data_IF_330684293139
#
_entry.id   IF_330684293139
#
_cell.length_a   1.000
_cell.length_b   1.000
_cell.length_c   1.000
_cell.angle_alpha   90.00
_cell.angle_beta   90.00
_cell.angle_gamma   90.00
#
_symmetry.space_group_name_H-M   'P 1'
#
loop_
_entity.id
_entity.type
_entity.pdbx_description
1 polymer ?
#
# COMPACT_ATOMS: atom_id res chain seq x y z
N UNK A 1 36.20 -27.94 -9.89
CA UNK A 1 35.05 -27.14 -9.02
C UNK A 1 35.89 -25.54 -8.60
N UNK A 2 35.72 -24.65 -9.06
CA UNK A 2 36.72 -23.00 -8.17
C UNK A 2 36.44 -22.83 -6.63
N UNK A 3 36.91 -23.02 -6.40
CA UNK A 3 37.25 -22.70 -4.81
C UNK A 3 37.61 -21.02 -4.14
N UNK A 4 37.79 -20.57 -5.22
CA UNK A 4 37.85 -19.06 -5.03
C UNK A 4 36.90 -18.09 -5.69
N UNK A 5 35.78 -18.61 -6.10
CA UNK A 5 34.83 -17.31 -7.12
C UNK A 5 34.05 -16.68 -6.16
N UNK A 6 34.07 -15.55 -5.83
CA UNK A 6 32.85 -15.06 -5.49
C UNK A 6 31.61 -14.74 -6.20
N UNK A 7 30.38 -15.60 -6.06
CA UNK A 7 29.24 -15.31 -6.73
C UNK A 7 28.42 -14.52 -6.59
N UNK A 8 27.47 -13.52 -6.83
CA UNK A 8 25.90 -13.14 -6.57
C UNK A 8 25.30 -13.85 -7.02
N UNK A 9 24.22 -14.08 -6.42
CA UNK A 9 23.05 -15.02 -6.68
C UNK A 9 21.91 -13.79 -6.48
N UNK A 10 20.99 -13.80 -7.45
CA UNK A 10 19.68 -12.71 -7.54
C UNK A 10 19.07 -13.74 -7.39
N UNK A 11 17.81 -13.54 -6.80
CA UNK A 11 16.44 -14.65 -6.44
C UNK A 11 15.16 -13.99 -5.95
N UNK A 12 14.30 -14.33 -6.22
CA UNK A 12 12.88 -13.71 -5.42
C UNK A 12 13.08 -14.28 -4.17
N UNK A 13 12.58 -13.75 -3.52
CA UNK A 13 12.36 -14.22 -1.57
C UNK A 13 11.85 -15.42 -1.50
N UNK A 14 10.69 -15.82 -2.01
CA UNK A 14 10.44 -17.25 -1.65
C UNK A 14 11.12 -18.14 -2.34
N UNK A 15 11.80 -18.29 -3.66
CA UNK A 15 13.02 -19.07 -3.44
C UNK A 15 14.49 -19.07 -3.11
N UNK A 16 14.40 -18.77 -2.07
CA UNK A 16 16.01 -18.21 -0.69
C UNK A 16 16.03 -19.70 -0.30
N UNK A 17 14.79 -20.20 0.24
CA UNK A 17 14.91 -21.28 0.64
C UNK A 17 15.38 -22.78 0.10
N UNK A 18 15.15 -22.70 -0.66
CA UNK A 18 15.28 -23.51 -1.98
C UNK A 18 16.85 -23.92 -2.63
N UNK A 19 17.86 -22.35 -2.17
CA UNK A 19 18.60 -22.48 -3.36
C UNK A 19 20.36 -21.66 -2.57
N UNK A 20 19.98 -21.65 -1.33
CA UNK A 20 21.47 -20.51 -0.91
C UNK A 20 21.73 -21.26 0.34
N UNK A 21 23.70 -21.70 0.47
CA UNK A 21 23.61 -22.19 1.75
C UNK A 21 23.10 -20.68 3.01
N UNK A 22 23.50 -21.77 4.10
CA UNK A 22 23.08 -21.01 5.30
C UNK A 22 24.05 -19.57 5.61
N UNK A 23 25.21 -20.01 5.48
CA UNK A 23 26.16 -18.91 5.00
C UNK A 23 26.53 -17.79 4.09
N UNK A 24 25.68 -17.62 2.86
CA UNK A 24 25.47 -16.89 2.28
C UNK A 24 25.04 -15.51 2.90
N UNK A 25 25.97 -14.15 2.51
CA UNK A 25 25.48 -13.27 2.90
C UNK A 25 24.09 -12.40 1.77
N UNK A 26 23.36 -11.89 2.67
CA UNK A 26 21.49 -11.65 1.86
C UNK A 26 21.88 -10.49 1.90
N UNK A 27 21.17 -10.08 0.50
CA UNK A 27 20.98 -8.65 0.22
C UNK A 27 19.46 -8.84 -0.36
N UNK A 28 18.50 -7.52 0.50
CA UNK A 28 17.12 -7.65 -0.28
C UNK A 28 16.97 -6.51 -0.71
N UNK A 29 17.14 -6.57 -2.22
CA UNK A 29 16.11 -5.00 -2.97
C UNK A 29 15.14 -4.84 -2.62
N UNK A 30 14.89 -3.34 -2.14
CA UNK A 30 13.85 -2.78 -1.11
C UNK A 30 13.46 -1.58 -2.20
N UNK A 31 13.28 -1.56 -3.44
CA UNK A 31 12.89 -0.80 -4.54
C UNK A 31 13.96 0.59 -4.23
N UNK A 32 13.40 1.47 -5.11
CA UNK A 32 14.05 2.68 -4.88
C UNK A 32 13.19 3.85 -3.86
N UNK A 33 14.38 4.52 -2.79
CA UNK A 33 14.15 5.59 -1.85
C UNK A 33 14.03 6.75 -2.70
N UNK A 34 13.95 8.18 -1.55
CA UNK A 34 13.87 9.32 -2.26
C UNK A 34 15.16 9.47 -2.86
N UNK A 35 16.28 9.18 -2.67
CA UNK A 35 18.09 9.06 -2.99
C UNK A 35 17.97 8.61 -4.34
N UNK A 36 17.38 7.59 -4.33
CA UNK A 36 17.15 6.31 -5.70
C UNK A 36 16.43 7.36 -6.90
N UNK A 37 15.66 7.88 -6.73
CA UNK A 37 14.42 8.43 -7.41
C UNK A 37 15.11 9.81 -7.47
N UNK A 38 15.84 10.53 -6.63
CA UNK A 38 16.74 11.74 -6.95
C UNK A 38 17.74 11.30 -8.18
N UNK A 39 18.46 10.46 -8.09
CA UNK A 39 19.03 10.09 -9.07
C UNK A 39 18.82 9.32 -10.53
N UNK A 40 18.17 8.47 -10.28
CA UNK A 40 16.87 8.22 -11.40
C UNK A 40 16.79 9.61 -12.42
N UNK A 41 15.94 10.61 -11.18
CA UNK A 41 15.40 11.92 -12.39
C UNK A 41 16.69 12.84 -12.97
N UNK A 42 17.94 13.28 -12.05
CA UNK A 42 18.93 13.45 -12.73
C UNK A 42 19.68 12.98 -13.50
N UNK A 43 19.86 11.64 -13.62
CA UNK A 43 20.42 10.38 -14.45
C UNK A 43 19.67 9.90 -15.82
N UNK A 44 18.55 10.08 -15.67
CA UNK A 44 17.86 8.97 -17.19
C UNK A 44 16.57 10.28 -17.59
N UNK A 45 16.13 11.37 -16.50
CA UNK A 45 14.65 12.11 -17.34
C UNK A 45 15.05 13.69 -17.25
N UNK A 46 15.41 14.22 -16.33
CA UNK A 46 15.67 15.47 -16.25
C UNK A 46 16.73 16.11 -16.69
N UNK A 47 18.15 15.33 -16.24
CA UNK A 47 19.55 15.63 -16.92
C UNK A 47 20.17 16.83 -15.82
N UNK A 48 19.83 18.10 -16.89
CA UNK A 48 20.57 19.12 -16.49
C UNK A 48 18.85 20.31 -15.66
N UNK A 49 17.78 19.52 -15.62
CA UNK A 49 16.65 20.55 -15.73
C UNK A 49 16.32 19.98 -14.09
N UNK A 50 16.86 20.87 -13.09
CA UNK A 50 16.78 20.62 -11.29
C UNK A 50 15.21 20.74 -11.06
N UNK A 51 14.81 21.71 -11.69
CA UNK A 51 13.02 22.67 -11.94
C UNK A 51 12.64 21.62 -12.10
N UNK A 52 12.44 20.49 -13.40
CA UNK A 52 11.52 19.65 -13.52
C UNK A 52 11.42 18.67 -12.35
N UNK A 53 13.00 18.43 -12.04
CA UNK A 53 13.17 17.21 -10.55
C UNK A 53 12.02 17.47 -9.97
N UNK A 54 12.26 18.40 -9.16
CA UNK A 54 11.40 19.15 -8.29
C UNK A 54 10.11 18.60 -8.36
N UNK A 55 9.94 19.63 -9.40
CA UNK A 55 7.64 19.52 -9.90
C UNK A 55 7.69 18.02 -10.21
N UNK A 56 8.20 17.20 -10.46
CA UNK A 56 8.22 15.00 -10.72
C UNK A 56 8.03 14.91 -9.33
N UNK A 57 8.67 15.36 -8.29
CA UNK A 57 9.03 15.04 -6.81
C UNK A 57 7.66 15.51 -6.38
N UNK A 58 7.51 17.18 -6.26
CA UNK A 58 5.72 17.56 -5.36
C UNK A 58 4.58 16.69 -5.72
N UNK A 59 4.50 16.63 -7.41
CA UNK A 59 3.44 16.20 -7.99
C UNK A 59 3.25 14.61 -7.30
N UNK A 60 4.10 13.92 -7.00
CA UNK A 60 4.37 12.45 -6.40
C UNK A 60 3.78 12.28 -4.92
N UNK A 61 4.54 13.27 -4.17
CA UNK A 61 3.99 13.38 -3.08
C UNK A 61 2.84 14.02 -2.47
N UNK A 62 2.45 15.13 -3.63
CA UNK A 62 1.05 15.83 -3.31
C UNK A 62 -0.01 14.36 -3.93
N UNK A 63 0.45 13.19 -4.33
CA UNK A 63 -0.80 11.81 -4.21
C UNK A 63 -0.32 10.84 -3.78
N UNK A 64 -1.30 11.06 -2.49
CA UNK A 64 -1.41 9.71 -1.97
C UNK A 64 -1.55 8.56 -2.41
N UNK A 65 -1.58 8.44 -3.46
CA UNK A 65 -2.28 6.95 -4.34
C UNK A 65 -1.10 6.50 -4.93
N UNK A 66 -0.22 7.03 -6.03
CA UNK A 66 0.94 7.35 -6.82
C UNK A 66 2.57 6.96 -5.69
N UNK A 67 2.49 7.66 -4.66
CA UNK A 67 3.86 7.72 -3.87
C UNK A 67 4.64 6.03 -4.01
N UNK A 68 3.33 4.93 -3.13
CA UNK A 68 3.38 3.79 -3.04
C UNK A 68 3.87 3.00 -4.15
N UNK A 69 3.11 3.01 -5.26
CA UNK A 69 3.56 2.32 -6.35
C UNK A 69 4.76 3.19 -7.07
N UNK A 70 5.31 4.03 -7.02
CA UNK A 70 6.33 4.44 -7.44
C UNK A 70 7.59 4.21 -6.45
N UNK A 71 7.58 3.06 -5.53
CA UNK A 71 8.79 2.87 -4.97
C UNK A 71 9.19 1.68 -5.53
N UNK A 72 8.45 1.29 -6.30
CA UNK A 72 8.85 -0.16 -7.62
C UNK A 72 9.29 0.91 -8.53
N UNK A 73 10.96 0.27 -8.98
CA UNK A 73 11.58 1.03 -10.07
C UNK A 73 10.90 1.03 -11.58
N UNK A 74 10.36 0.27 -11.71
CA UNK A 74 9.91 0.57 -13.16
C UNK A 74 8.70 1.07 -13.69
N UNK A 75 7.93 1.23 -11.86
CA UNK A 75 6.67 2.26 -11.89
C UNK A 75 7.03 3.88 -11.80
N UNK A 76 8.08 3.82 -11.02
CA UNK A 76 8.92 5.41 -11.06
C UNK A 76 9.23 5.27 -12.37
N UNK A 77 10.31 5.00 -12.94
CA UNK A 77 10.67 5.33 -14.37
C UNK A 77 9.97 5.44 -15.32
N UNK A 78 8.41 4.93 -15.30
CA UNK A 78 7.60 4.85 -16.40
C UNK A 78 6.57 6.61 -15.76
N UNK A 79 6.47 6.33 -14.41
CA UNK A 79 6.02 8.28 -14.10
C UNK A 79 7.00 9.29 -14.75
N UNK A 80 8.28 8.79 -13.92
CA UNK A 80 8.89 10.25 -14.01
C UNK A 80 9.14 10.75 -15.67
N UNK A 81 8.98 9.34 -16.74
CA UNK A 81 9.18 10.27 -17.99
C UNK A 81 7.93 10.59 -18.36
N UNK A 82 6.40 10.32 -18.12
CA UNK A 82 5.14 10.80 -18.54
C UNK A 82 4.70 11.94 -18.04
N UNK A 83 5.47 12.31 -16.35
CA UNK A 83 5.81 13.57 -15.62
C UNK A 83 6.40 14.94 -16.21
N UNK A 84 7.63 14.32 -16.73
CA UNK A 84 8.42 14.89 -17.56
C UNK A 84 7.86 15.85 -18.83
N UNK A 85 6.93 14.89 -19.80
CA UNK A 85 6.47 15.19 -20.81
C UNK A 85 5.03 16.04 -20.75
N UNK A 86 4.22 15.46 -20.06
CA UNK A 86 3.32 15.87 -19.66
C UNK A 86 2.76 16.90 -18.25
N UNK A 87 2.57 18.05 -18.27
CA UNK A 87 1.88 18.20 -17.38
C UNK A 87 0.62 17.69 -16.57
N UNK A 88 -0.21 17.15 -17.51
CA UNK A 88 -1.18 16.47 -17.17
C UNK A 88 -1.49 15.16 -16.11
N UNK A 89 -0.26 15.23 -15.45
CA UNK A 89 0.18 13.88 -14.22
C UNK A 89 -0.92 14.60 -13.19
N UNK A 90 -1.34 15.43 -13.28
CA UNK A 90 -2.09 16.70 -12.02
C UNK A 90 -3.59 15.62 -12.10
N UNK A 91 -3.89 15.41 -13.45
CA UNK A 91 -5.00 14.26 -13.81
C UNK A 91 -5.09 12.92 -13.14
N UNK A 92 -3.83 12.60 -12.82
CA UNK A 92 -4.07 11.41 -12.06
C UNK A 92 -4.26 11.33 -10.74
N UNK A 93 -5.59 11.48 -10.60
CA UNK A 93 -6.05 11.07 -9.27
C UNK A 93 -6.41 9.89 -8.45
N UNK A 94 -6.16 9.06 -9.66
CA UNK A 94 -6.75 7.37 -9.46
C UNK A 94 -6.03 6.46 -9.80
N UNK A 95 -5.56 5.03 -9.01
CA UNK A 95 -4.74 3.72 -9.08
C UNK A 95 -4.79 3.05 -10.34
N UNK A 96 -6.15 3.56 -10.57
CA UNK A 96 -6.81 3.10 -12.06
C UNK A 96 -6.73 3.77 -13.68
N UNK A 97 -6.16 4.86 -13.44
CA UNK A 97 -6.15 6.01 -14.23
C UNK A 97 -4.46 6.32 -14.84
N UNK A 98 -3.57 6.43 -13.53
CA UNK A 98 -2.36 5.91 -13.64
C UNK A 98 -1.99 5.07 -13.81
N UNK A 99 -2.61 3.41 -14.15
CA UNK A 99 -1.79 2.13 -14.43
C UNK A 99 -2.34 1.79 -15.65
N UNK A 100 -3.64 2.45 -16.33
CA UNK A 100 -4.20 2.62 -17.07
C UNK A 100 -2.89 3.36 -18.16
N UNK A 101 -3.21 3.99 -17.46
CA UNK A 101 -1.49 4.98 -18.73
C UNK A 101 -0.61 4.45 -18.59
N UNK A 102 0.41 3.93 -17.87
CA UNK A 102 1.53 3.30 -17.50
C UNK A 102 1.01 2.24 -18.76
N UNK A 103 0.32 0.96 -18.50
CA UNK A 103 -0.23 0.06 -19.54
C UNK A 103 0.07 0.65 -20.85
N UNK A 104 -0.65 2.06 -21.43
CA UNK A 104 -0.90 2.23 -22.26
C UNK A 104 1.01 2.64 -23.19
N UNK A 105 1.37 2.90 -22.16
CA UNK A 105 2.96 3.35 -22.57
C UNK A 105 3.71 2.04 -22.77
N UNK A 106 3.20 1.14 -21.92
CA UNK A 106 4.43 0.01 -22.56
C UNK A 106 3.82 -0.85 -24.12
N UNK A 107 2.61 -0.74 -24.26
CA UNK A 107 2.20 -1.21 -25.74
C UNK A 107 2.52 -0.21 -26.53
N UNK A 108 2.81 1.38 -26.66
CA UNK A 108 3.15 2.28 -27.19
C UNK A 108 4.60 2.50 -27.24
N UNK A 109 4.70 1.75 -26.58
CA UNK A 109 6.54 1.88 -26.26
C UNK A 109 7.55 0.62 -27.30
N UNK A 110 6.33 -0.45 -27.36
CA UNK A 110 6.40 -1.93 -28.04
C UNK A 110 6.03 -1.74 -29.37
N UNK A 111 4.82 -0.72 -29.80
CA UNK A 111 4.53 -0.32 -31.28
C UNK A 111 5.84 0.34 -31.78
N UNK A 112 5.93 1.26 -31.50
CA UNK A 112 7.48 2.25 -31.70
C UNK A 112 8.52 1.61 -32.29
N UNK A 113 9.09 0.46 -31.27
CA UNK A 113 9.99 -0.26 -31.62
C UNK A 113 9.72 -1.40 -32.78
N UNK A 114 8.54 -1.22 -33.64
CA UNK A 114 8.57 -2.64 -34.30
C UNK A 114 8.69 -2.15 -35.59
N UNK A 115 8.99 -2.96 -36.75
CA UNK A 115 9.22 -2.57 -38.31
C UNK A 115 7.86 -2.20 -39.07
N UNK A 116 7.57 -1.67 -39.95
CA UNK A 116 6.72 -1.97 -40.51
C UNK A 116 5.63 -3.15 -41.33
N UNK A 117 6.80 -3.98 -41.20
CA UNK A 117 5.42 -5.15 -41.51
C UNK A 117 5.49 -6.15 -40.12
N UNK A 118 5.64 -5.66 -39.12
CA UNK A 118 5.21 -6.23 -37.90
C UNK A 118 4.34 -5.48 -36.87
N UNK A 119 4.35 -4.03 -37.29
CA UNK A 119 3.06 -2.70 -37.42
C UNK A 119 1.56 -3.21 -37.87
N UNK A 120 1.73 -3.79 -39.44
CA UNK A 120 0.41 -4.04 -40.02
C UNK A 120 -0.24 -5.58 -39.09
N UNK A 121 0.63 -6.01 -38.51
CA UNK A 121 -0.45 -7.10 -38.10
C UNK A 121 -0.56 -6.56 -36.60
N UNK A 122 0.05 -5.90 -35.87
CA UNK A 122 -0.39 -5.92 -34.96
C UNK A 122 -1.56 -4.70 -34.13
N UNK A 123 -1.54 -3.40 -35.72
CA UNK A 123 -2.90 -2.75 -36.14
C UNK A 123 -4.43 -3.52 -36.69
N UNK A 124 -4.10 -4.75 -36.78
CA UNK A 124 -4.87 -5.27 -36.89
C UNK A 124 -5.80 -6.32 -35.90
N UNK A 125 -5.02 -5.86 -34.71
CA UNK A 125 -5.74 -6.62 -33.36
C UNK A 125 -6.14 -5.84 -32.43
N UNK A 126 -7.21 -6.10 -32.24
CA UNK A 126 -8.61 -5.38 -31.17
C UNK A 126 -7.44 -4.83 -30.13
N UNK A 127 -7.70 -3.62 -30.02
CA UNK A 127 -6.51 -2.82 -28.55
C UNK A 127 -7.14 -3.22 -27.18
N UNK A 128 -8.37 -4.49 -27.13
CA UNK A 128 -8.70 -4.98 -25.73
C UNK A 128 -7.79 -6.21 -26.03
N UNK A 129 -6.95 -6.18 -24.75
CA UNK A 129 -7.15 -7.51 -24.26
C UNK A 129 -8.13 -8.90 -24.44
N UNK A 130 -7.00 -9.91 -24.88
CA UNK A 130 -7.73 -10.88 -25.21
C UNK A 130 -9.23 -11.58 -23.95
N UNK A 131 -10.01 -12.03 -24.40
CA UNK A 131 -10.94 -12.38 -22.59
C UNK A 131 -10.23 -13.61 -22.32
N UNK A 132 -9.30 -14.54 -23.08
CA UNK A 132 -8.55 -16.17 -22.15
C UNK A 132 -7.67 -15.38 -21.32
N UNK A 133 -6.57 -14.06 -21.96
CA UNK A 133 -5.75 -13.77 -20.83
C UNK A 133 -6.49 -12.71 -19.52
N UNK A 134 -7.30 -12.25 -20.02
CA UNK A 134 -8.64 -12.25 -18.85
C UNK A 134 -8.71 -12.67 -17.85
N UNK A 135 -9.59 -13.55 -18.02
CA UNK A 135 -9.80 -15.01 -17.53
C UNK A 135 -8.88 -15.66 -17.05
N UNK A 136 -7.55 -15.72 -17.59
CA UNK A 136 -6.37 -16.68 -17.41
C UNK A 136 -5.84 -15.68 -16.09
N UNK A 137 -5.91 -14.56 -15.95
CA UNK A 137 -5.58 -13.72 -14.92
C UNK A 137 -6.39 -13.96 -13.41
N UNK A 138 -7.00 -13.76 -13.70
CA UNK A 138 -8.42 -14.28 -12.86
C UNK A 138 -7.89 -15.41 -12.18
N UNK A 139 -8.24 -16.33 -13.05
CA UNK A 139 -7.76 -17.81 -12.48
C UNK A 139 -6.75 -18.04 -11.51
N UNK A 140 -5.43 -17.31 -12.19
CA UNK A 140 -4.20 -17.02 -11.33
C UNK A 140 -4.22 -16.60 -10.00
N UNK A 141 -5.47 -15.96 -10.04
CA UNK A 141 -5.46 -15.17 -8.37
C UNK A 141 -6.27 -16.52 -7.35
N UNK A 142 -7.18 -17.01 -7.76
CA UNK A 142 -7.80 -18.19 -7.05
C UNK A 142 -6.70 -19.46 -6.71
N UNK A 143 -5.41 -19.64 -7.86
CA UNK A 143 -5.17 -21.03 -7.31
C UNK A 143 -3.77 -19.83 -6.07
N UNK A 144 -3.40 -20.48 -5.21
CA UNK A 144 -2.93 -20.13 -3.96
C UNK A 144 -1.28 -20.41 -3.85
N UNK A 145 -0.77 -20.60 -5.43
CA UNK A 145 0.68 -21.12 -5.16
C UNK A 145 1.20 -20.01 -6.45
N UNK A 146 2.49 -19.88 -5.70
CA UNK A 146 3.34 -18.89 -6.96
C UNK A 146 3.10 -19.33 -8.50
N UNK A 147 2.16 -18.34 -9.28
CA UNK A 147 2.02 -18.56 -10.59
C UNK A 147 3.40 -18.62 -11.64
N UNK A 148 3.46 -19.48 -11.99
CA UNK A 148 4.61 -20.41 -12.46
C UNK A 148 4.28 -21.31 -13.78
N UNK A 149 4.27 -21.21 -14.94
CA UNK A 149 4.09 -21.85 -15.96
C UNK A 149 4.26 -22.23 -16.89
N UNK A 150 4.81 -23.12 -17.27
CA UNK A 150 4.72 -24.02 -18.62
C UNK A 150 4.66 -22.62 -19.88
N UNK A 151 5.69 -22.50 -20.70
CA UNK A 151 5.35 -21.73 -21.85
C UNK A 151 4.33 -22.32 -22.68
N UNK A 152 4.19 -23.37 -22.90
CA UNK A 152 3.38 -24.10 -23.40
C UNK A 152 1.99 -24.13 -23.27
N UNK A 153 1.85 -24.41 -21.77
CA UNK A 153 0.10 -24.54 -21.15
C UNK A 153 -0.19 -22.46 -21.77
N UNK A 154 0.79 -21.82 -21.31
CA UNK A 154 0.85 -20.67 -22.02
C UNK A 154 0.09 -20.06 -23.02
N UNK A 155 0.77 -20.74 -23.84
CA UNK A 155 0.62 -20.41 -25.52
C UNK A 155 -0.05 -21.40 -25.93
N UNK A 156 -0.82 -22.49 -25.16
CA UNK A 156 -2.36 -22.80 -25.16
C UNK A 156 -3.29 -21.95 -25.12
N UNK A 157 -3.35 -21.45 -24.48
CA UNK A 157 -4.57 -20.14 -23.95
C UNK A 157 -4.61 -19.10 -24.18
N UNK A 158 -3.30 -18.74 -24.81
CA UNK A 158 -3.13 -17.34 -25.74
C UNK A 158 -2.95 -17.25 -27.16
N UNK A 159 -2.23 -18.34 -27.42
CA UNK A 159 -1.78 -18.38 -28.79
C UNK A 159 0.21 -17.76 -28.76
N UNK A 160 0.60 -18.01 -29.28
CA UNK A 160 1.94 -17.92 -29.73
C UNK A 160 2.59 -16.25 -30.23
N UNK A 161 1.35 -15.97 -30.86
CA UNK A 161 1.49 -14.48 -31.19
C UNK A 161 1.61 -13.61 -29.75
N UNK A 162 0.62 -13.62 -29.34
CA UNK A 162 0.05 -12.93 -28.13
C UNK A 162 0.51 -13.26 -27.14
N UNK A 163 1.27 -14.46 -26.62
CA UNK A 163 2.63 -14.47 -25.78
C UNK A 163 3.51 -13.79 -26.14
N UNK A 164 3.76 -14.18 -27.46
CA UNK A 164 5.11 -13.29 -27.62
C UNK A 164 4.93 -11.82 -27.66
N UNK A 165 4.11 -11.50 -27.79
CA UNK A 165 3.86 -10.13 -27.77
C UNK A 165 3.87 -9.50 -26.51
N UNK A 166 3.24 -10.21 -25.86
CA UNK A 166 3.53 -9.95 -23.96
C UNK A 166 4.36 -9.60 -23.15
N UNK A 167 5.31 -10.56 -23.62
CA UNK A 167 6.78 -11.17 -23.48
C UNK A 167 7.28 -9.97 -24.06
N UNK A 168 7.18 -9.36 -25.10
CA UNK A 168 8.43 -8.29 -25.40
C UNK A 168 7.73 -6.86 -24.81
N UNK A 169 6.72 -7.01 -24.53
CA UNK A 169 5.67 -5.79 -23.91
C UNK A 169 6.86 -5.61 -22.74
N UNK A 170 6.37 -6.96 -21.99
CA UNK A 170 6.96 -6.61 -20.69
C UNK A 170 6.35 -7.20 -19.42
N UNK A 171 4.66 -7.71 -20.07
CA UNK A 171 3.72 -8.07 -19.06
C UNK A 171 3.92 -9.41 -18.30
N UNK A 172 4.68 -10.15 -19.43
CA UNK A 172 5.39 -11.35 -18.68
C UNK A 172 6.75 -11.69 -18.98
N UNK A 173 7.26 -12.31 -18.32
CA UNK A 173 8.69 -12.90 -17.96
C UNK A 173 8.76 -14.03 -17.83
N UNK A 174 9.98 -14.45 -18.95
CA UNK A 174 10.50 -16.03 -18.62
C UNK A 174 11.10 -16.12 -17.52
N UNK A 175 11.08 -17.21 -17.04
CA UNK A 175 11.72 -17.56 -15.61
C UNK A 175 12.54 -19.15 -16.20
N UNK A 176 13.68 -19.13 -15.37
CA UNK A 176 14.43 -20.17 -15.93
C UNK A 176 13.91 -21.21 -14.58
N UNK A 177 13.44 -22.56 -14.73
CA UNK A 177 13.33 -23.48 -13.76
C UNK A 177 14.61 -23.46 -12.73
N UNK A 178 14.83 -23.61 -11.98
CA UNK A 178 15.93 -23.41 -10.74
C UNK A 178 15.95 -25.11 -10.06
N UNK A 179 16.29 -26.37 -10.89
CA UNK A 179 17.22 -27.07 -9.67
C UNK A 179 18.02 -28.10 -9.93
N UNK A 180 19.15 -28.63 -10.02
CA UNK A 180 20.01 -29.40 -10.38
C UNK A 180 20.43 -30.58 -10.86
N UNK A 181 19.51 -30.67 -11.85
CA UNK A 181 19.46 -31.64 -13.13
C UNK A 181 20.65 -31.20 -13.80
N UNK A 182 21.65 -31.71 -14.75
CA UNK A 182 22.61 -31.38 -15.62
C UNK A 182 22.05 -31.52 -17.74
N UNK A 183 20.86 -31.95 -17.67
CA UNK A 183 20.09 -32.01 -18.64
C UNK A 183 19.46 -31.03 -18.96
N UNK A 184 20.13 -30.44 -20.19
CA UNK A 184 19.57 -29.60 -21.21
C UNK A 184 18.12 -29.43 -21.77
N UNK A 185 17.45 -29.23 -20.61
CA UNK A 185 15.91 -28.92 -21.67
C UNK A 185 14.76 -28.90 -21.54
N UNK A 186 14.66 -28.16 -19.70
CA UNK A 186 13.84 -27.74 -19.09
C UNK A 186 13.08 -26.90 -20.17
N UNK A 187 11.37 -26.88 -20.04
CA UNK A 187 10.45 -26.12 -20.85
C UNK A 187 10.65 -24.59 -19.98
N UNK A 188 10.78 -23.47 -20.74
CA UNK A 188 10.76 -22.03 -20.08
C UNK A 188 9.52 -21.98 -19.64
N UNK A 189 9.97 -21.27 -18.23
CA UNK A 189 8.46 -20.86 -17.65
C UNK A 189 7.85 -19.54 -17.59
N UNK A 190 6.94 -19.29 -17.31
CA UNK A 190 6.42 -18.16 -17.42
C UNK A 190 5.56 -17.62 -16.75
N UNK A 191 6.43 -16.08 -16.02
CA UNK A 191 5.00 -15.69 -15.28
C UNK A 191 4.38 -14.27 -15.35
N UNK A 192 3.49 -13.66 -14.62
CA UNK A 192 3.47 -12.04 -14.57
C UNK A 192 4.91 -11.63 -14.02
N UNK A 193 5.18 -9.91 -14.93
CA UNK A 193 6.49 -9.72 -14.31
C UNK A 193 6.09 -8.62 -12.94
N UNK A 194 4.93 -8.43 -12.90
CA UNK A 194 4.37 -8.39 -11.20
C UNK A 194 3.29 -8.41 -11.21
N UNK A 195 2.78 -8.36 -10.18
CA UNK A 195 1.73 -9.14 -9.32
C UNK A 195 0.20 -7.90 -9.75
N UNK A 196 0.93 -6.85 -9.55
CA UNK A 196 -0.49 -5.54 -10.25
C UNK A 196 -0.68 -5.48 -11.59
N UNK A 197 -0.16 -6.40 -12.46
CA UNK A 197 -0.11 -6.61 -14.26
C UNK A 197 -1.38 -8.13 -13.84
N UNK A 198 -1.09 -8.93 -13.31
CA UNK A 198 -2.22 -9.75 -12.91
C UNK A 198 -3.27 -9.40 -12.45
N UNK A 199 -3.87 -8.56 -11.63
CA UNK A 199 -4.71 -8.13 -10.57
C UNK A 199 -5.52 -6.79 -11.93
N UNK A 200 -4.38 -6.69 -13.06
CA UNK A 200 -5.36 -5.53 -13.71
C UNK A 200 -6.14 -6.10 -14.39
N UNK A 201 -5.50 -7.35 -15.08
CA UNK A 201 -6.43 -7.81 -16.34
C UNK A 201 -7.23 -8.59 -15.38
N UNK A 202 -7.11 -9.56 -14.26
CA UNK A 202 -8.24 -10.25 -13.96
C UNK A 202 -9.91 -8.98 -13.45
N UNK A 203 -8.84 -7.81 -13.22
CA UNK A 203 -9.77 -6.69 -13.05
C UNK A 203 -10.64 -6.68 -14.41
N UNK A 204 -9.85 -6.71 -15.49
CA UNK A 204 -11.14 -6.08 -16.87
C UNK A 204 -11.75 -7.77 -16.85
N UNK A 205 -11.70 -8.59 -16.37
CA UNK A 205 -12.25 -9.96 -16.42
C UNK A 205 -13.81 -9.69 -15.78
N UNK A 206 -13.41 -9.46 -14.70
CA UNK A 206 -14.69 -9.04 -13.56
C UNK A 206 -15.79 -7.91 -14.13
N UNK A 207 -14.96 -6.79 -14.50
CA UNK A 207 -15.57 -5.93 -15.67
C UNK A 207 -16.49 -6.21 -16.37
N UNK A 208 -16.17 -7.21 -17.38
CA UNK A 208 -16.58 -8.20 -18.39
C UNK A 208 -17.94 -8.87 -18.12
N UNK A 209 -17.55 -9.77 -17.20
CA UNK A 209 -18.80 -10.35 -16.17
C UNK A 209 -19.93 -9.56 -15.76
N UNK A 210 -19.34 -8.68 -14.82
CA UNK A 210 -20.10 -7.61 -14.07
C UNK A 210 -20.97 -7.01 -15.13
N UNK A 211 -20.43 -6.51 -16.39
CA UNK A 211 -21.07 -5.71 -17.36
C UNK A 211 -21.93 -6.39 -17.96
N UNK A 212 -21.70 -8.19 -18.51
CA UNK A 212 -23.11 -9.15 -18.95
C UNK A 212 -24.21 -8.83 -18.26
N UNK A 213 -23.47 -9.44 -16.67
CA UNK A 213 -25.28 -9.17 -15.53
C UNK A 213 -25.61 -7.97 -15.49
N UNK A 214 -25.16 -6.46 -15.48
CA UNK A 214 -25.45 -5.00 -15.26
C UNK A 214 -26.71 -4.87 -16.62
N UNK A 215 -26.22 -5.93 -18.03
CA UNK A 215 -27.16 -5.89 -19.00
C UNK A 215 -28.47 -6.54 -19.23
N UNK A 216 -28.63 -7.94 -18.24
CA UNK A 216 -29.63 -8.45 -17.89
C UNK A 216 -29.43 -10.22 -18.08
N UNK A 217 -30.84 -10.79 -17.30
CA UNK A 217 -30.71 -12.03 -16.84
C UNK A 217 -30.31 -13.05 -18.34
N UNK A 218 -30.64 -12.54 -19.46
CA UNK A 218 -30.50 -13.90 -21.10
C UNK A 218 -28.92 -13.93 -20.79
N UNK A 219 -27.84 -13.11 -20.05
CA UNK A 219 -26.58 -13.55 -20.50
C UNK A 219 -25.74 -13.36 -18.59
N UNK A 220 -26.87 -13.84 -18.01
CA UNK A 220 -26.16 -14.31 -16.48
C UNK A 220 -26.47 -14.90 -15.25
N UNK A 221 -26.13 -15.60 -14.62
CA UNK A 221 -26.55 -16.62 -13.62
C UNK A 221 -26.05 -15.57 -12.30
N UNK A 222 -27.06 -15.10 -11.42
CA UNK A 222 -27.12 -14.45 -10.13
C UNK A 222 -25.62 -15.19 -9.08
N UNK A 223 -25.99 -16.88 -9.35
CA UNK A 223 -24.96 -17.41 -8.58
C UNK A 223 -23.55 -17.55 -9.12
N UNK A 224 -23.16 -17.34 -10.54
CA UNK A 224 -21.72 -16.87 -11.24
C UNK A 224 -21.25 -15.23 -10.67
N UNK A 225 -22.27 -14.68 -10.53
CA UNK A 225 -21.96 -13.49 -10.21
C UNK A 225 -21.51 -13.59 -8.20
N UNK A 226 -21.70 -14.11 -7.56
CA UNK A 226 -21.41 -14.01 -6.43
C UNK A 226 -20.43 -15.19 -6.35
N UNK A 227 -20.18 -16.06 -6.56
CA UNK A 227 -18.68 -16.55 -7.03
C UNK A 227 -17.57 -15.74 -7.57
N UNK A 228 -17.97 -15.02 -8.60
CA UNK A 228 -16.91 -14.09 -9.08
C UNK A 228 -16.36 -13.12 -8.06
N UNK A 229 -16.99 -12.60 -7.48
CA UNK A 229 -16.91 -11.65 -6.03
C UNK A 229 -16.86 -12.57 -4.87
N UNK A 230 -17.18 -13.70 -4.54
CA UNK A 230 -17.11 -13.95 -3.27
C UNK A 230 -15.27 -14.77 -3.08
N UNK A 231 -15.18 -15.40 -4.65
CA UNK A 231 -13.89 -16.13 -4.31
C UNK A 231 -12.29 -15.85 -3.95
N UNK A 232 -12.18 -14.27 -4.36
CA UNK A 232 -11.01 -13.27 -3.99
C UNK A 232 -11.48 -12.28 -3.00
N UNK A 233 -10.55 -12.86 -1.73
CA UNK A 233 -10.97 -12.08 -0.46
C UNK A 233 -10.70 -10.87 -0.95
N UNK A 234 -11.22 -9.43 -0.53
CA UNK A 234 -10.70 -8.17 -0.45
C UNK A 234 -9.71 -7.73 -0.04
N UNK A 235 -9.51 -8.35 1.06
CA UNK A 235 -7.88 -7.65 1.84
C UNK A 235 -7.01 -8.23 1.48
N UNK A 236 -7.15 -9.49 0.86
CA UNK A 236 -5.68 -9.79 -0.25
C UNK A 236 -5.48 -9.58 -1.38
N UNK A 237 -6.61 -9.05 -2.50
CA UNK A 237 -6.58 -8.46 -3.64
C UNK A 237 -7.31 -6.75 -3.84
N UNK A 238 -6.63 -6.02 -3.01
CA UNK A 238 -7.00 -4.54 -2.74
C UNK A 238 -7.30 -4.29 -4.35
N UNK A 239 -6.11 -4.23 -5.29
CA UNK A 239 -5.90 -3.35 -6.21
C UNK A 239 -7.03 -3.98 -7.37
N UNK A 240 -6.86 -5.14 -7.31
CA UNK A 240 -7.91 -6.14 -7.91
C UNK A 240 -9.14 -4.87 -7.86
N UNK A 241 -10.12 -4.83 -6.73
CA UNK A 241 -11.27 -4.49 -6.85
C UNK A 241 -10.91 -2.57 -6.71
N UNK A 242 -9.84 -1.99 -6.37
CA UNK A 242 -9.87 -0.91 -6.98
C UNK A 242 -9.63 -0.48 -8.67
N UNK A 243 -9.44 -1.41 -9.06
CA UNK A 243 -9.25 -1.28 -10.61
C UNK A 243 -10.88 -1.68 -11.05
N UNK A 244 -11.50 -2.92 -10.51
CA UNK A 244 -12.63 -2.81 -11.40
C UNK A 244 -13.91 -1.26 -10.97
N UNK A 245 -13.49 -0.68 -9.89
CA UNK A 245 -13.89 0.48 -9.84
C UNK A 245 -14.03 1.55 -10.89
N UNK A 246 -12.51 1.52 -10.83
CA UNK A 246 -11.88 2.85 -11.53
C UNK A 246 -11.82 2.57 -12.99
N UNK A 247 -12.05 0.85 -13.38
CA UNK A 247 -12.10 0.76 -15.07
C UNK A 247 -13.70 0.94 -15.48
N UNK A 248 -14.70 0.79 -14.51
CA UNK A 248 -16.23 0.99 -14.89
C UNK A 248 -16.62 1.09 -14.34
N UNK A 249 -17.32 2.46 -13.88
CA UNK A 249 -18.18 2.98 -12.94
C UNK A 249 -19.32 2.47 -12.28
N UNK A 250 -19.90 2.65 -13.47
CA UNK A 250 -21.55 1.78 -14.03
C UNK A 250 -21.65 0.46 -12.77
N UNK A 251 -20.67 -0.47 -13.14
CA UNK A 251 -20.35 -1.92 -11.90
C UNK A 251 -19.82 -1.77 -10.58
N UNK A 252 -19.32 -0.34 -10.78
CA UNK A 252 -18.48 -0.23 -9.36
C UNK A 252 -19.68 -0.47 -8.27
N UNK A 253 -20.72 -0.23 -8.46
CA UNK A 253 -21.83 0.21 -7.47
C UNK A 253 -22.08 -1.81 -6.36
N UNK A 254 -21.66 -2.66 -7.38
CA UNK A 254 -21.73 -4.39 -7.31
C UNK A 254 -20.43 -3.86 -6.09
N UNK A 255 -19.36 -3.99 -6.06
CA UNK A 255 -18.17 -4.24 -5.76
C UNK A 255 -18.35 -3.81 -4.31
N UNK A 256 -18.68 -2.18 -4.30
CA UNK A 256 -18.99 -1.14 -3.10
C UNK A 256 -19.68 -2.18 -2.16
N UNK A 257 -21.10 -2.30 -2.39
CA UNK A 257 -21.77 -2.86 -2.40
C UNK A 257 -21.15 -4.01 -1.21
N UNK A 258 -20.64 -5.03 -2.00
CA UNK A 258 -19.78 -6.39 -1.67
C UNK A 258 -19.05 -5.64 0.00
N UNK A 259 -18.01 -4.53 -0.68
CA UNK A 259 -17.70 -4.52 0.26
C UNK A 259 -17.34 -4.00 1.66
N UNK A 260 -18.74 -3.13 1.50
CA UNK A 260 -19.39 -2.45 2.70
C UNK A 260 -19.89 -3.50 3.81
N UNK A 261 -20.71 -4.53 2.95
CA UNK A 261 -21.10 -5.57 3.91
C UNK A 261 -20.48 -6.93 4.64
N UNK A 262 -18.86 -6.58 4.64
CA UNK A 262 -17.80 -7.37 5.22
C UNK A 262 -17.64 -6.45 6.32
N UNK A 263 -17.34 -7.09 7.36
CA UNK A 263 -16.81 -6.18 8.57
C UNK A 263 -15.74 -6.24 8.58
N UNK A 264 -15.12 -4.82 8.95
CA UNK A 264 -13.30 -4.34 8.82
C UNK A 264 -12.86 -4.18 7.76
N UNK A 265 -13.30 -4.13 6.49
CA UNK A 265 -12.84 -3.51 5.10
C UNK A 265 -13.76 -2.20 4.80
N UNK A 266 -14.37 -0.71 5.36
CA UNK A 266 -14.56 0.11 5.17
C UNK A 266 -13.42 1.04 4.45
N UNK A 267 -12.24 0.81 5.02
CA UNK A 267 -11.40 1.66 4.31
C UNK A 267 -11.16 1.32 2.76
N UNK A 268 -11.53 0.38 2.53
CA UNK A 268 -11.06 -0.09 1.16
C UNK A 268 -12.48 -0.33 -0.03
N UNK A 269 -13.65 0.04 0.84
CA UNK A 269 -14.37 1.16 0.28
C UNK A 269 -14.45 2.36 -0.21
N UNK A 270 -13.85 3.15 1.03
CA UNK A 270 -13.52 4.50 0.51
C UNK A 270 -12.83 4.72 -0.82
N UNK A 271 -11.48 3.61 -0.57
CA UNK A 271 -10.54 3.72 -1.44
C UNK A 271 -11.05 3.18 -3.26
N UNK A 272 -11.96 2.38 -3.20
CA UNK A 272 -12.97 1.94 -4.23
C UNK A 272 -13.49 2.90 -4.94
N UNK A 273 -13.98 3.85 -4.50
CA UNK A 273 -14.96 5.14 -4.16
C UNK A 273 -14.43 6.22 -4.81
N UNK A 274 -12.95 6.36 -4.33
CA UNK A 274 -11.98 7.22 -5.04
C UNK A 274 -11.35 7.19 -6.22
N UNK A 275 -11.83 5.49 -6.55
CA UNK A 275 -11.36 5.37 -8.42
C UNK A 275 -12.36 6.00 -9.45
N UNK A 276 -13.68 6.49 -8.99
CA UNK A 276 -14.01 6.70 -9.60
C UNK A 276 -14.40 8.32 -9.99
N UNK A 277 -14.44 8.73 -11.13
CA UNK A 277 -13.93 10.02 -11.80
C UNK A 277 -15.54 10.27 -11.39
N UNK A 278 -16.08 11.45 -10.43
CA UNK A 278 -17.46 11.86 -10.62
C UNK A 278 -17.80 13.05 -9.21
N UNK A 279 -19.27 12.43 -8.66
CA UNK A 279 -19.79 13.22 -7.46
C UNK A 279 -18.93 12.91 -6.53
N UNK A 280 -18.01 13.82 -5.86
CA UNK A 280 -17.18 13.27 -4.46
C UNK A 280 -18.13 13.50 -3.03
N UNK A 281 -18.98 13.86 -3.09
CA UNK A 281 -20.00 14.03 -2.15
C UNK A 281 -20.32 12.99 -1.43
N UNK A 282 -20.84 11.63 -2.09
CA UNK A 282 -20.83 10.40 -1.52
C UNK A 282 -19.72 9.80 -0.72
N UNK A 283 -18.54 10.05 -1.42
CA UNK A 283 -17.28 9.51 -0.93
C UNK A 283 -16.91 10.71 0.26
N UNK A 284 -17.19 11.51 0.41
CA UNK A 284 -17.07 12.67 1.49
C UNK A 284 -17.46 12.16 2.77
N UNK A 285 -18.95 12.24 2.50
CA UNK A 285 -19.53 11.45 3.73
C UNK A 285 -19.29 10.27 4.43
N UNK A 286 -18.67 9.42 3.50
CA UNK A 286 -18.25 7.82 3.97
C UNK A 286 -16.96 7.95 4.64
N UNK A 287 -16.03 9.03 3.82
CA UNK A 287 -15.16 9.12 4.30
C UNK A 287 -15.07 9.99 6.29
N UNK A 288 -15.90 10.92 5.92
CA UNK A 288 -15.97 11.40 7.40
C UNK A 288 -16.95 10.54 8.31
N UNK A 289 -17.17 9.61 8.38
CA UNK A 289 -18.04 8.76 8.39
C UNK A 289 -16.95 7.36 8.88
N UNK A 290 -15.85 6.93 8.24
CA UNK A 290 -15.04 6.47 8.78
C UNK A 290 -13.56 7.31 9.95
N UNK A 291 -13.76 8.39 9.33
CA UNK A 291 -12.92 9.33 10.62
C UNK A 291 -13.12 9.58 11.74
N UNK A 292 -14.84 9.26 11.55
CA UNK A 292 -15.67 9.30 13.23
C UNK A 292 -15.16 8.39 13.86
N UNK A 293 -14.93 6.87 13.31
CA UNK A 293 -14.93 6.01 14.12
C UNK A 293 -13.37 5.96 14.54
N UNK A 294 -12.78 5.16 15.49
CA UNK A 294 -11.62 4.20 15.74
C UNK A 294 -10.75 3.96 14.32
N UNK A 295 -10.00 4.53 13.70
CA UNK A 295 -9.47 3.68 13.25
C UNK A 295 -7.71 3.05 13.30
N UNK A 296 -8.14 1.71 13.26
CA UNK A 296 -6.94 1.05 13.49
C UNK A 296 -6.23 0.13 12.73
N UNK A 297 -4.41 0.42 13.45
CA UNK A 297 -3.67 -0.51 12.78
C UNK A 297 -2.31 -1.35 13.41
N UNK A 298 -2.23 -2.76 12.81
CA UNK A 298 -2.45 -3.75 13.04
C UNK A 298 -0.91 -4.02 12.92
N UNK A 299 0.25 -4.55 13.86
CA UNK A 299 1.21 -5.62 13.27
C UNK A 299 1.02 -6.22 12.48
N UNK A 300 0.21 -7.04 12.76
CA UNK A 300 -0.24 -8.66 12.06
C UNK A 300 -0.94 -8.02 10.36
N UNK A 301 -1.32 -6.46 10.79
CA UNK A 301 -1.73 -6.11 9.03
C UNK A 301 -1.12 -6.49 8.16
N UNK A 302 -1.14 -6.90 6.93
CA UNK A 302 -0.44 -6.77 5.82
C UNK A 302 0.09 -5.24 5.28
N UNK A 303 1.72 -5.09 5.10
CA UNK A 303 1.81 -3.67 4.65
C UNK A 303 0.85 -3.00 3.33
N UNK A 304 0.27 -4.15 2.90
CA UNK A 304 -0.78 -3.21 1.76
C UNK A 304 -1.97 -2.55 2.61
N UNK A 305 -2.42 -3.40 3.17
CA UNK A 305 -3.34 -2.93 4.53
C UNK A 305 -3.03 -1.53 5.12
N UNK A 306 -2.05 -1.73 5.73
CA UNK A 306 -1.47 -0.28 6.33
C UNK A 306 -1.09 0.52 5.75
N UNK A 307 -0.89 0.39 4.58
CA UNK A 307 -0.75 1.59 3.35
C UNK A 307 -1.86 2.41 3.17
N UNK A 308 -2.59 1.19 3.04
CA UNK A 308 -4.31 1.76 2.57
C UNK A 308 -4.83 2.44 3.57
N UNK A 309 -4.63 2.51 5.19
CA UNK A 309 -4.95 2.97 6.29
C UNK A 309 -4.50 4.61 5.97
N UNK A 310 -3.16 4.46 5.98
CA UNK A 310 -2.07 5.57 5.82
C UNK A 310 -2.54 6.26 4.60
N UNK A 311 -2.96 5.71 3.28
CA UNK A 311 -3.51 7.07 2.25
C UNK A 311 -4.95 7.54 2.62
N UNK A 312 -5.82 6.61 3.29
CA UNK A 312 -7.12 7.77 3.79
C UNK A 312 -6.91 8.37 4.94
N UNK A 313 -5.82 8.19 5.94
CA UNK A 313 -5.46 9.54 6.91
C UNK A 313 -4.68 10.55 5.72
N UNK A 314 -3.83 10.42 4.81
CA UNK A 314 -3.38 11.95 4.28
C UNK A 314 -4.37 12.26 3.27
N UNK A 315 -5.61 11.48 2.71
CA UNK A 315 -6.87 12.01 2.07
C UNK A 315 -7.35 12.71 3.21
N UNK A 316 -8.19 12.11 4.13
CA UNK A 316 -8.37 12.78 5.54
C UNK A 316 -7.75 14.64 5.56
N UNK A 317 -6.93 14.35 5.91
CA UNK A 317 -5.73 15.84 6.02
C UNK A 317 -5.82 16.95 4.87
N UNK A 318 -5.62 16.14 3.02
CA UNK A 318 -6.07 16.87 2.79
C UNK A 318 -7.14 17.62 2.30
N UNK A 319 -8.22 17.04 2.81
CA UNK A 319 -9.66 17.86 2.93
C UNK A 319 -9.92 18.02 4.02
N UNK A 320 -9.36 17.88 4.79
CA UNK A 320 -9.64 18.62 6.35
C UNK A 320 -10.80 18.16 7.27
N UNK A 321 -10.45 16.80 6.70
CA UNK A 321 -11.91 16.02 7.42
C UNK A 321 -11.09 15.54 8.64
N UNK A 322 -11.84 15.82 10.27
CA UNK A 322 -11.45 15.40 11.62
C UNK A 322 -11.03 13.75 11.66
N UNK A 323 -10.17 13.39 12.30
CA UNK A 323 -10.06 11.74 12.87
C UNK A 323 -9.76 11.88 13.80
N UNK A 324 -11.35 11.08 14.24
CA UNK A 324 -11.19 11.23 15.87
C UNK A 324 -10.53 10.78 17.02
N UNK A 325 -10.31 9.24 15.68
CA UNK A 325 -8.78 8.46 17.19
C UNK A 325 -8.06 7.41 15.84
N UNK A 326 -6.69 7.37 15.80
CA UNK A 326 -6.27 6.51 15.64
C UNK A 326 -5.69 5.24 16.82
N UNK A 327 -5.68 4.08 16.71
CA UNK A 327 -4.89 3.16 17.50
C UNK A 327 -4.17 2.40 16.72
N UNK A 328 -2.85 2.74 17.06
CA UNK A 328 -1.51 1.80 16.78
C UNK A 328 -1.28 0.99 17.87
N UNK A 329 -1.94 -0.81 17.06
CA UNK A 329 -1.53 -2.14 18.17
C UNK A 329 -0.32 -2.20 17.91
N UNK A 330 0.45 -2.51 18.44
CA UNK A 330 2.20 -2.84 18.71
C UNK A 330 3.04 -2.79 17.62
N UNK A 331 2.64 -1.52 16.25
CA UNK A 331 3.02 -0.91 15.24
C UNK A 331 4.47 -0.82 15.30
N UNK A 332 4.65 0.46 16.34
CA UNK A 332 5.54 1.46 16.58
C UNK A 332 6.85 0.43 16.40
N UNK A 333 7.85 0.58 15.44
CA UNK A 333 9.08 0.68 15.68
C UNK A 333 10.05 1.64 16.36
N UNK A 334 10.13 3.11 16.00
CA UNK A 334 10.39 4.04 16.67
C UNK A 334 10.01 5.36 16.33
N UNK A 335 9.85 6.66 17.18
CA UNK A 335 10.01 7.80 16.50
C UNK A 335 11.01 8.68 15.93
N UNK A 336 11.10 9.33 14.83
CA UNK A 336 12.22 9.93 14.10
C UNK A 336 11.92 11.90 14.96
N UNK A 337 12.46 11.92 15.90
CA UNK A 337 11.89 13.54 16.77
C UNK A 337 12.82 14.36 15.19
N UNK A 338 13.54 14.41 15.09
CA UNK A 338 13.80 15.18 14.00
C UNK A 338 12.35 15.76 13.09
N UNK A 339 12.40 14.25 12.32
CA UNK A 339 11.00 14.50 11.33
C UNK A 339 10.12 14.80 11.76
N UNK A 340 9.62 14.48 13.11
CA UNK A 340 8.21 14.15 13.86
C UNK A 340 7.70 12.87 13.04
N UNK A 341 8.57 12.25 13.07
CA UNK A 341 7.79 10.64 12.25
C UNK A 341 7.56 9.49 12.68
N UNK A 342 6.40 8.93 13.36
CA UNK A 342 6.37 7.56 14.10
C UNK A 342 6.85 6.75 12.87
N UNK A 343 8.00 5.41 12.24
CA UNK A 343 8.22 4.37 12.11
C UNK A 343 7.58 2.98 12.24
N UNK A 344 6.99 2.91 11.51
CA UNK A 344 6.62 1.46 11.91
C UNK A 344 7.18 0.13 11.74
N UNK A 345 6.98 -0.95 12.21
CA UNK A 345 7.84 -2.38 12.33
C UNK A 345 7.68 -2.79 11.08
N UNK A 346 6.52 -2.45 10.08
CA UNK A 346 6.64 -2.49 8.43
C UNK A 346 7.24 -1.69 7.68
N UNK A 347 8.04 -0.70 8.36
CA UNK A 347 8.87 0.32 7.70
C UNK A 347 8.29 1.27 6.81
N UNK A 348 6.90 1.43 7.09
CA UNK A 348 5.86 2.28 6.79
C UNK A 348 6.34 3.81 7.87
N UNK A 349 5.84 4.82 7.72
CA UNK A 349 5.69 6.05 8.72
C UNK A 349 4.51 6.80 8.60
N UNK A 350 4.27 7.29 9.78
CA UNK A 350 3.37 8.17 9.84
C UNK A 350 3.57 9.32 9.79
N UNK A 351 3.59 10.10 9.55
CA UNK A 351 3.98 11.71 9.25
C UNK A 351 3.10 12.25 10.43
N UNK A 352 3.06 13.74 10.86
CA UNK A 352 2.29 14.58 11.42
C UNK A 352 0.60 14.66 10.68
N UNK A 353 0.10 14.70 11.63
CA UNK A 353 -1.54 14.69 11.36
C UNK A 353 -2.49 15.84 12.08
N UNK A 354 -2.11 16.52 11.44
CA UNK A 354 -3.05 18.05 12.09
C UNK A 354 -4.37 17.78 12.04
N UNK A 355 -4.90 16.98 11.40
CA UNK A 355 -6.79 16.80 11.88
C UNK A 355 -6.70 16.11 12.65
N UNK A 356 -5.99 15.03 13.67
CA UNK A 356 -6.38 13.78 14.48
C UNK A 356 -6.54 14.39 15.56
N UNK A 357 -7.42 13.96 16.31
CA UNK A 357 -7.89 14.45 17.29
C UNK A 357 -7.25 13.48 18.96
N UNK A 358 -7.58 11.96 18.63
CA UNK A 358 -7.08 11.04 19.39
C UNK A 358 -5.83 10.61 19.25
N UNK A 359 -4.71 9.95 19.76
CA UNK A 359 -4.11 8.72 19.16
C UNK A 359 -3.71 7.81 20.41
N UNK A 360 -3.62 6.71 20.78
CA UNK A 360 -4.16 5.34 21.44
C UNK A 360 -2.73 4.53 20.60
N UNK A 361 -1.95 4.41 21.55
CA UNK A 361 -0.93 3.08 21.54
C UNK A 361 -1.01 2.30 22.17
N UNK A 362 -1.14 1.00 21.93
CA UNK A 362 -1.45 -0.25 22.52
C UNK A 362 -0.10 -1.22 22.44
N UNK A 363 0.52 -1.52 23.19
CA UNK A 363 1.45 -2.16 23.00
C UNK A 363 1.61 -3.89 24.26
N UNK A 364 0.92 -4.76 23.70
CA UNK A 364 0.57 -5.52 24.64
C UNK A 364 1.77 -6.34 25.83
N UNK A 365 2.09 -5.95 26.98
CA UNK A 365 2.88 -6.89 27.60
C UNK A 365 4.17 -6.04 27.09
N UNK A 366 4.42 -5.00 26.79
CA UNK A 366 5.51 -3.97 26.50
C UNK A 366 5.88 -2.78 27.74
N UNK A 367 7.52 -3.40 28.11
CA UNK A 367 7.60 -1.78 28.85
C UNK A 367 7.78 -0.92 27.88
N UNK A 368 7.06 0.58 28.16
CA UNK A 368 7.71 1.35 27.50
C UNK A 368 9.00 2.80 28.08
N UNK A 369 9.87 2.50 27.54
CA UNK A 369 10.72 3.52 28.66
C UNK A 369 10.46 4.90 28.63
N UNK A 370 11.13 5.68 29.22
CA UNK A 370 11.11 7.38 29.58
C UNK A 370 11.37 7.57 28.20
N UNK A 371 11.94 7.54 27.52
CA UNK A 371 12.65 8.01 26.07
C UNK A 371 11.82 7.71 24.83
N UNK A 372 11.57 6.67 24.69
CA UNK A 372 9.89 5.90 23.67
C UNK A 372 9.07 7.19 24.13
N UNK A 373 8.18 7.11 25.42
CA UNK A 373 7.66 7.64 25.48
C UNK A 373 7.11 9.29 25.69
N UNK A 374 8.78 10.17 26.00
CA UNK A 374 8.76 11.44 25.31
C UNK A 374 9.08 11.25 23.88
N UNK A 375 9.59 10.90 23.31
CA UNK A 375 9.67 10.59 21.51
C UNK A 375 7.93 10.61 21.14
N UNK A 376 7.30 9.58 21.46
CA UNK A 376 6.15 9.74 21.21
C UNK A 376 5.30 11.01 21.77
N UNK A 377 5.49 11.88 22.66
CA UNK A 377 4.71 13.23 23.44
C UNK A 377 5.33 14.37 21.89
N UNK A 378 6.64 14.23 21.65
CA UNK A 378 7.16 14.83 20.69
C UNK A 378 6.36 14.86 19.18
N UNK A 379 6.22 13.77 18.64
CA UNK A 379 5.28 13.59 17.77
C UNK A 379 3.99 14.27 18.08
N UNK A 380 3.23 13.65 18.98
CA UNK A 380 2.19 14.38 19.50
C UNK A 380 1.99 15.85 19.56
N UNK A 381 2.92 16.26 20.56
CA UNK A 381 3.05 18.03 20.45
C UNK A 381 3.21 18.84 19.18
N UNK A 382 3.31 17.95 18.39
CA UNK A 382 3.37 18.92 16.48
C UNK A 382 2.13 18.49 15.85
N UNK A 383 1.41 17.59 16.06
CA UNK A 383 0.01 17.68 15.35
C UNK A 383 -0.83 18.00 16.22
N UNK A 384 -1.63 19.41 15.33
CA UNK A 384 -2.03 20.92 14.99
C UNK A 384 -3.60 20.50 16.60
N UNK A 385 -4.28 19.76 16.08
CA UNK A 385 -5.85 19.38 16.65
C UNK A 385 -5.66 18.66 17.93
N UNK A 386 -4.50 17.67 17.99
CA UNK A 386 -4.68 16.68 18.87
C UNK A 386 -4.86 16.92 20.05
N UNK A 387 -5.39 16.44 21.28
CA UNK A 387 -6.37 16.86 22.27
C UNK A 387 -5.88 15.42 23.24
N UNK A 388 -6.10 14.50 22.42
CA UNK A 388 -5.47 12.98 24.07
C UNK A 388 -4.54 12.13 22.94
N UNK A 389 -3.79 11.62 24.14
CA UNK A 389 -2.66 10.68 24.08
C UNK A 389 -3.28 9.54 25.11
N UNK A 390 -3.16 8.43 24.45
CA UNK A 390 -3.61 6.88 25.15
C UNK A 390 -2.76 6.17 25.08
N UNK A 391 -2.38 5.66 26.54
CA UNK A 391 -1.47 3.86 26.32
C UNK A 391 -1.82 3.16 26.81
N UNK A 392 -2.51 1.85 26.38
CA UNK A 392 -3.23 0.75 27.11
C UNK A 392 -2.40 -0.84 26.69
N UNK A 393 -2.68 -1.42 27.81
CA UNK A 393 -1.49 -2.80 27.78
C UNK A 393 -0.05 -2.59 28.02
N UNK A 394 0.13 -1.66 28.25
CA UNK A 394 1.89 -1.29 28.75
C UNK A 394 2.21 -0.95 29.53
N UNK A 395 3.12 -1.42 30.02
CA UNK A 395 3.99 -0.81 31.36
C UNK A 395 4.61 0.79 30.67
N UNK A 396 4.09 1.95 31.88
CA UNK A 396 4.78 3.27 31.56
C UNK A 396 5.64 3.80 32.65
N UNK A 397 6.48 4.59 32.11
CA UNK A 397 7.92 4.91 33.67
C UNK A 397 6.46 5.39 34.40
N UNK A 398 7.45 5.68 35.27
CA UNK A 398 6.81 6.26 37.13
C UNK A 398 6.64 7.07 37.08
N UNK A 399 7.41 8.08 36.40
CA UNK A 399 7.11 9.52 36.64
C UNK A 399 8.21 10.03 35.20
N UNK A 400 8.53 11.57 34.68
CA UNK A 400 8.73 12.22 34.15
C UNK A 400 9.91 13.26 34.96
N UNK A 401 10.62 13.95 34.09
CA UNK A 401 11.32 15.17 34.59
C UNK A 401 10.25 16.28 35.15
N UNK A 402 10.48 16.98 36.06
CA UNK A 402 9.58 17.92 36.35
C UNK A 402 10.09 19.01 35.41
N UNK A 403 9.31 19.97 34.99
CA UNK A 403 9.66 20.50 33.45
C UNK A 403 10.33 20.33 32.58
N UNK A 404 10.01 19.25 32.12
CA UNK A 404 10.44 18.34 30.77
C UNK A 404 9.89 19.44 29.65
N UNK A 405 10.74 19.57 28.74
CA UNK A 405 10.63 20.99 27.42
C UNK A 405 9.18 20.01 26.78
N UNK A 406 9.04 18.92 26.47
CA UNK A 406 7.98 18.19 25.46
C UNK A 406 6.74 17.86 26.36
N UNK A 407 7.27 17.78 27.97
CA UNK A 407 5.72 17.89 28.55
C UNK A 407 4.79 19.10 28.56
N UNK A 408 5.76 20.31 28.82
CA UNK A 408 5.58 21.87 28.76
C UNK A 408 4.64 21.85 27.60
N UNK A 409 5.59 21.89 26.65
CA UNK A 409 4.66 21.82 25.06
C UNK A 409 2.99 21.32 24.60
N UNK A 410 2.80 19.95 25.72
CA UNK A 410 1.50 19.37 25.77
C UNK A 410 0.71 20.08 26.57
N UNK A 411 1.23 20.65 27.74
CA UNK A 411 0.87 21.18 28.43
C UNK A 411 0.08 22.61 27.85
N UNK A 412 0.95 23.04 27.29
CA UNK A 412 0.37 24.54 26.56
C UNK A 412 -0.61 24.58 25.41
N UNK A 413 -0.79 22.95 24.74
CA UNK A 413 -1.26 22.69 24.17
C UNK A 413 -3.05 21.90 24.20
N UNK A 414 -2.91 22.06 25.37
CA UNK A 414 -3.90 21.58 26.03
C UNK A 414 -3.98 20.09 26.22
N UNK A 415 -3.30 19.16 25.89
CA UNK A 415 -3.37 17.69 25.36
C UNK A 415 -3.54 16.97 26.92
N UNK A 416 -4.50 16.26 27.11
CA UNK A 416 -4.30 15.33 27.83
C UNK A 416 -3.63 13.86 27.58
N UNK A 417 -2.98 13.39 28.50
CA UNK A 417 -2.49 12.00 28.46
C UNK A 417 -2.47 11.11 29.76
N UNK A 418 -3.43 10.04 29.01
CA UNK A 418 -3.95 8.85 29.97
C UNK A 418 -3.23 7.53 29.75
N UNK A 419 -3.21 6.82 31.05
CA UNK A 419 -2.73 5.76 30.95
C UNK A 419 -4.08 4.22 31.31
N UNK A 420 -3.69 3.49 30.81
CA UNK A 420 -4.74 2.30 30.65
C UNK A 420 -4.42 0.76 31.14
N UNK A 421 -3.64 0.19 32.12
CA UNK A 421 -3.30 -0.73 32.43
C UNK A 421 -3.85 -1.89 32.38
N UNK A 422 -5.41 -1.74 32.91
CA UNK A 422 -6.29 -2.19 33.01
C UNK A 422 -7.63 -1.27 32.77
N UNK A 423 -8.97 -1.66 33.08
CA UNK A 423 -10.30 -1.00 33.11
C UNK A 423 -10.33 0.56 34.11
N UNK A 424 -9.25 0.26 34.80
CA UNK A 424 -8.90 2.05 35.57
C UNK A 424 -7.42 2.77 34.62
N UNK A 425 -7.91 3.89 34.71
CA UNK A 425 -7.59 5.21 33.75
C UNK A 425 -6.88 6.36 34.78
N UNK A 426 -5.25 6.42 34.21
CA UNK A 426 -5.01 7.42 35.08
C UNK A 426 -4.43 8.47 34.27
N UNK A 427 -4.42 9.63 34.48
CA UNK A 427 -4.06 10.92 34.05
C UNK A 427 -2.64 11.38 34.06
N UNK A 428 -1.47 11.50 33.33
CA UNK A 428 -0.32 12.10 33.98
C UNK A 428 -0.41 13.95 34.22
N UNK A 429 0.11 13.97 34.94
CA UNK A 429 0.19 15.61 35.27
C UNK A 429 1.33 16.04 34.76
N UNK A 430 1.45 17.31 33.62
CA UNK A 430 2.37 17.62 32.72
C UNK A 430 3.55 18.38 33.32
N UNK A 431 2.76 19.24 34.21
CA UNK A 431 3.73 19.90 35.58
C UNK A 431 4.65 19.28 36.35
N UNK A 432 3.76 18.39 36.62
CA UNK A 432 4.81 17.71 38.07
C UNK A 432 5.91 15.98 37.95
N UNK A 433 5.08 15.83 36.54
CA UNK A 433 5.12 14.52 35.48
C UNK A 433 4.90 13.00 36.28
N UNK A 434 3.94 13.49 37.32
CA UNK A 434 3.26 11.76 38.16
C UNK A 434 2.03 11.79 37.35
N UNK A 435 2.06 10.53 37.47
CA UNK A 435 0.26 9.70 36.97
C UNK A 435 -0.73 9.56 38.30
N UNK A 436 -1.58 10.45 38.02
CA UNK A 436 -2.56 10.63 38.61
C UNK A 436 -4.22 10.21 38.70
N UNK A 437 -5.03 10.03 39.89
CA UNK A 437 -6.27 8.92 39.67
C UNK A 437 -7.34 10.58 39.04
N UNK A 438 -7.70 10.48 37.91
CA UNK A 438 -8.58 11.58 37.01
C UNK A 438 -9.72 12.32 38.16
N UNK A 439 -10.30 11.29 38.99
CA UNK A 439 -11.17 11.70 39.61
C UNK A 439 -10.95 12.69 41.02
N UNK A 440 -9.73 12.49 41.78
CA UNK A 440 -8.94 13.23 43.03
C UNK A 440 -7.48 13.82 42.86
N UNK A 441 -6.74 13.73 41.93
CA UNK A 441 -5.70 14.11 41.68
C UNK A 441 -5.09 13.01 42.52
N UNK A 442 -5.06 11.89 43.12
CA UNK A 442 -4.31 11.61 43.95
C UNK A 442 -3.07 10.60 42.90
N UNK A 443 -2.29 11.63 43.11
CA UNK A 443 -0.85 10.54 42.68
C UNK A 443 -0.74 8.87 43.21
N UNK A 444 -0.43 8.13 41.73
CA UNK A 444 -0.45 6.62 41.81
C UNK A 444 1.13 6.44 42.83
N UNK A 445 0.69 5.60 43.62
CA UNK A 445 1.85 5.29 44.49
C UNK A 445 2.73 3.86 43.75
N UNK A 446 4.66 3.99 43.66
CA UNK A 446 4.73 2.85 43.18
C UNK A 446 4.69 1.48 43.27
N UNK A 447 3.99 0.99 44.39
CA UNK A 447 3.54 -0.39 43.96
C UNK A 447 1.76 -1.01 43.81
N UNK A 448 1.46 0.41 43.53
CA UNK A 448 0.40 0.54 42.84
C UNK A 448 0.96 -0.12 41.36
N UNK A 449 1.55 0.82 41.02
CA UNK A 449 1.87 0.25 39.87
C UNK A 449 2.73 -0.56 39.24
N UNK A 450 3.86 -1.32 40.08
CA UNK A 450 4.33 -2.51 40.09
C UNK A 450 3.15 -3.54 40.16
N UNK A 451 2.25 -3.70 40.53
CA UNK A 451 1.21 -4.61 40.93
C UNK A 451 -0.05 -4.44 39.39
N UNK A 452 -0.09 -3.36 38.43
CA UNK A 452 -0.47 -3.63 37.38
C UNK A 452 0.30 -3.97 35.87
#
# INVERSE_FOLDING_TARGET
MFPHFEVILTTRTPCIEQMIHKDAKRLRLTGFNNLCQDEYLRKLVTKDDESAATRIKESLHENPILGDLCRVPIFFAVYAHIAYKNDTLKLYTTMTGYFRQMIACFHNHFISKMDNQTLQTVLNYDDAPPRALKKFAYDCLLESHEPIWSRDKLCKILGDDALHRYLRIGIFCEVQATCESTERDEPRKVIFNHGLFCEWYAALYMVDVLTAYDNGPEHSDEESLLEIIDDLYPYDFQNLYRFVCGIKPDVAKYIIQYIRDIDGVDQLAILCMLEQSGDNHKVYDTLKECCSETINIHQEDTMLWQKSVLQILSIASIHKVTVSNIMLHDVIQKVDVSGSIITMKSGLSIPIHDTLKHLWVRMAGSELNEQEMLNIFHYASNCENLCYISFADCIVPRRFQEYDPVLSKLCEKAVEVFWYPTLICYRLNLRSGYWEHPSNNTVVSPETMEKM
#
